data_IF_474236169042
#
_entry.id   IF_474236169042
#
_cell.length_a   1.000
_cell.length_b   1.000
_cell.length_c   1.000
_cell.angle_alpha   90.00
_cell.angle_beta   90.00
_cell.angle_gamma   90.00
#
_symmetry.space_group_name_H-M   'P 1'
#
loop_
_entity.id
_entity.type
_entity.pdbx_description
1 polymer ?
#
# COMPACT_ATOMS: atom_id res chain seq x y z
N UNK A 1 -5.65 -1.01 23.79
CA UNK A 1 -5.36 -2.01 23.96
C UNK A 1 -7.04 -3.15 23.98
N UNK A 2 -7.71 -3.95 23.07
CA UNK A 2 -8.85 -4.65 23.34
C UNK A 2 -8.76 -4.99 24.14
N UNK A 3 -10.59 -5.09 24.87
CA UNK A 3 -10.71 -5.68 26.11
C UNK A 3 -10.58 -7.34 26.21
N UNK A 4 -10.43 -7.96 24.65
CA UNK A 4 -10.62 -9.09 24.44
C UNK A 4 -8.78 -9.29 24.57
N UNK A 5 -7.77 -8.43 24.13
CA UNK A 5 -7.09 -8.92 24.45
C UNK A 5 -6.26 -9.02 25.52
N UNK A 6 -7.20 -8.17 26.38
CA UNK A 6 -6.58 -8.18 28.14
C UNK A 6 -7.14 -9.55 29.17
N UNK A 7 -8.25 -10.51 28.27
CA UNK A 7 -8.57 -11.43 28.47
C UNK A 7 -7.75 -12.65 28.36
N UNK A 8 -7.58 -12.52 27.45
CA UNK A 8 -6.46 -13.62 26.37
C UNK A 8 -5.05 -13.49 27.54
N UNK A 9 -4.27 -12.13 27.50
CA UNK A 9 -3.64 -11.77 28.46
C UNK A 9 -3.35 -12.71 29.83
N UNK A 10 -4.92 -12.43 30.29
CA UNK A 10 -4.88 -13.33 31.71
C UNK A 10 -4.93 -14.83 31.48
N UNK A 11 -5.54 -15.29 30.53
CA UNK A 11 -5.39 -16.34 30.21
C UNK A 11 -4.32 -17.27 30.06
N UNK A 12 -3.38 -16.46 29.07
CA UNK A 12 -2.49 -16.95 29.12
C UNK A 12 -1.31 -17.36 30.07
N UNK A 13 -1.35 -15.77 30.96
CA UNK A 13 -0.54 -16.01 32.77
C UNK A 13 -1.19 -17.09 33.22
N UNK A 14 -2.44 -17.66 33.59
CA UNK A 14 -3.59 -18.99 34.41
C UNK A 14 -2.25 -19.89 33.52
N UNK A 15 -2.08 -20.24 32.36
CA UNK A 15 -1.51 -21.87 31.87
C UNK A 15 -0.34 -21.50 31.54
N UNK A 16 0.55 -20.24 31.68
CA UNK A 16 2.14 -20.11 31.80
C UNK A 16 2.79 -20.32 30.33
N UNK A 17 1.15 -19.34 29.34
CA UNK A 17 1.81 -19.39 27.84
C UNK A 17 2.62 -17.97 27.43
N UNK A 18 4.21 -18.47 27.90
CA UNK A 18 4.54 -17.04 27.39
C UNK A 18 4.76 -16.39 26.46
N UNK A 19 4.45 -16.95 25.13
CA UNK A 19 4.89 -16.58 23.86
C UNK A 19 3.41 -15.85 23.07
N UNK A 20 2.68 -16.66 23.85
CA UNK A 20 0.84 -15.90 23.44
C UNK A 20 0.93 -14.90 24.13
N UNK A 21 1.26 -15.10 25.19
CA UNK A 21 1.53 -13.11 26.30
C UNK A 21 2.18 -12.32 25.33
N UNK A 22 3.27 -13.01 25.08
CA UNK A 22 4.22 -11.49 24.60
C UNK A 22 3.81 -11.27 23.48
N UNK A 23 3.22 -11.79 22.53
CA UNK A 23 2.26 -11.40 21.32
C UNK A 23 1.39 -10.47 21.54
N UNK A 24 0.52 -10.93 22.70
CA UNK A 24 -0.55 -10.00 22.97
C UNK A 24 -0.20 -8.86 23.18
N UNK A 25 0.43 -8.80 24.39
CA UNK A 25 1.03 -7.90 25.08
C UNK A 25 1.80 -6.18 23.72
N UNK A 26 2.07 -6.81 22.92
CA UNK A 26 3.16 -5.99 21.87
C UNK A 26 1.56 -6.05 20.64
N UNK A 27 0.65 -6.35 20.64
CA UNK A 27 -0.45 -6.13 19.59
C UNK A 27 -0.83 -4.67 20.10
N UNK A 28 -0.03 -3.55 20.01
CA UNK A 28 -0.30 -2.09 19.56
C UNK A 28 -0.21 -1.68 18.44
N UNK A 29 -1.19 -2.49 17.26
CA UNK A 29 -1.06 -1.57 15.79
C UNK A 29 0.21 -1.86 15.15
N UNK A 30 -0.11 -1.30 13.87
CA UNK A 30 0.55 -1.67 13.05
C UNK A 30 0.92 -3.41 12.59
N UNK A 31 2.00 -4.27 12.10
CA UNK A 31 2.72 -5.22 12.10
C UNK A 31 2.08 -6.38 13.36
N UNK A 32 2.25 -6.12 14.55
CA UNK A 32 2.27 -6.48 15.92
C UNK A 32 0.77 -6.64 15.79
N UNK A 33 -0.22 -6.22 15.40
CA UNK A 33 -1.68 -6.18 15.56
C UNK A 33 -1.84 -7.41 14.39
N UNK A 34 -0.86 -7.54 13.44
CA UNK A 34 -1.80 -8.45 11.96
C UNK A 34 -1.38 -9.66 12.97
N UNK A 35 0.10 -9.83 14.10
CA UNK A 35 0.56 -11.50 14.72
C UNK A 35 -0.49 -11.62 15.81
N UNK A 36 -1.00 -10.53 16.59
CA UNK A 36 -1.72 -10.73 17.44
C UNK A 36 -3.10 -10.90 16.92
N UNK A 37 -3.67 -10.58 15.91
CA UNK A 37 -4.66 -11.13 15.36
C UNK A 37 -4.60 -12.45 14.49
N UNK A 38 -3.75 -13.00 14.14
CA UNK A 38 -3.51 -14.07 13.92
C UNK A 38 -3.62 -15.61 14.95
N UNK A 39 -2.86 -15.06 16.41
CA UNK A 39 -2.92 -15.74 17.41
C UNK A 39 -4.32 -15.99 18.09
N UNK A 40 -4.74 -15.03 17.98
CA UNK A 40 -7.00 -14.45 18.58
C UNK A 40 -7.66 -15.46 17.12
N UNK A 41 -7.09 -15.65 16.43
CA UNK A 41 -7.66 -16.03 15.37
C UNK A 41 -7.39 -18.08 15.51
N UNK A 42 -6.04 -18.20 15.74
CA UNK A 42 -5.91 -19.62 16.38
C UNK A 42 -6.27 -20.16 18.37
N UNK A 43 -6.77 -19.35 18.54
CA UNK A 43 -7.00 -19.14 20.18
C UNK A 43 -8.57 -20.09 19.57
N UNK A 44 -9.91 -18.91 18.84
CA UNK A 44 -10.43 -19.12 18.66
C UNK A 44 -11.00 -20.66 17.74
N UNK A 45 -9.85 -20.70 16.93
CA UNK A 45 -10.49 -22.32 16.32
C UNK A 45 -10.18 -23.31 17.12
N UNK A 46 -9.40 -23.37 18.03
CA UNK A 46 -8.96 -24.37 19.22
C UNK A 46 -9.86 -24.06 20.32
N UNK A 47 -10.93 -23.29 20.62
CA UNK A 47 -12.07 -23.02 21.34
C UNK A 47 -13.30 -23.56 20.26
N UNK A 48 -13.21 -23.48 19.07
CA UNK A 48 -14.48 -23.97 18.28
C UNK A 48 -15.34 -22.96 18.15
N UNK A 49 -15.09 -21.62 18.50
CA UNK A 49 -16.02 -20.64 18.30
C UNK A 49 -15.28 -19.54 17.28
N UNK A 50 -16.67 -18.49 17.05
CA UNK A 50 -15.82 -16.99 16.35
C UNK A 50 -15.10 -16.02 17.38
N UNK A 51 -13.92 -15.54 16.93
CA UNK A 51 -13.05 -14.36 17.43
C UNK A 51 -13.93 -13.45 18.36
N UNK A 52 -15.29 -13.40 18.20
CA UNK A 52 -16.30 -12.47 18.80
C UNK A 52 -16.76 -13.27 20.30
N UNK A 53 -17.04 -14.15 20.28
CA UNK A 53 -17.51 -15.47 21.46
C UNK A 53 -16.74 -15.67 22.74
N UNK A 54 -15.36 -15.47 21.92
CA UNK A 54 -14.10 -15.81 22.68
C UNK A 54 -14.46 -15.03 24.45
N UNK A 55 -14.83 -13.70 24.41
CA UNK A 55 -15.25 -13.44 25.50
C UNK A 55 -16.17 -13.83 26.41
N UNK A 56 -17.22 -15.03 26.05
CA UNK A 56 -18.21 -15.16 26.45
C UNK A 56 -18.21 -16.55 27.07
N UNK A 57 -17.14 -17.13 26.71
CA UNK A 57 -16.37 -18.73 27.20
C UNK A 57 -16.06 -18.76 27.94
N UNK A 58 -16.35 -20.08 29.01
CA UNK A 58 -15.59 -20.33 30.25
C UNK A 58 -14.24 -20.40 30.61
N UNK A 59 -13.51 -19.75 31.78
CA UNK A 59 -12.27 -19.62 31.90
C UNK A 59 -11.71 -20.65 31.16
N UNK A 60 -11.84 -21.97 32.13
CA UNK A 60 -11.29 -23.00 31.66
C UNK A 60 -11.40 -23.62 30.08
N UNK A 61 -12.42 -23.15 29.20
CA UNK A 61 -12.24 -23.48 28.23
C UNK A 61 -11.22 -22.49 27.32
N UNK A 62 -11.22 -21.23 27.95
CA UNK A 62 -10.57 -20.31 27.30
C UNK A 62 -8.99 -20.83 27.67
N UNK A 63 -8.29 -21.10 28.63
CA UNK A 63 -7.14 -21.67 29.85
C UNK A 63 -6.46 -22.60 28.24
N UNK A 64 -7.84 -23.64 28.42
CA UNK A 64 -7.20 -24.81 27.41
C UNK A 64 -6.93 -24.69 25.89
N UNK A 65 -7.68 -23.56 25.29
CA UNK A 65 -7.28 -23.29 23.75
C UNK A 65 -6.19 -22.15 24.24
N UNK A 66 -5.57 -21.57 25.01
CA UNK A 66 -4.44 -20.84 24.89
C UNK A 66 -3.75 -21.46 24.94
N UNK A 67 -3.71 -22.39 25.92
CA UNK A 67 -2.07 -23.95 25.87
C UNK A 67 -1.66 -24.96 24.90
N UNK A 68 -3.11 -24.78 24.35
CA UNK A 68 -3.00 -25.45 23.26
C UNK A 68 -1.93 -24.72 22.06
N UNK A 69 -2.74 -23.69 22.19
CA UNK A 69 -2.02 -22.27 20.77
C UNK A 69 -0.44 -21.76 21.39
N UNK A 70 0.09 -22.32 22.68
CA UNK A 70 1.31 -21.38 22.87
C UNK A 70 2.67 -22.66 22.12
N UNK A 71 1.88 -23.86 21.94
CA UNK A 71 3.17 -24.95 21.00
C UNK A 71 3.36 -24.36 20.05
N UNK A 72 2.31 -23.75 19.00
CA UNK A 72 2.27 -23.58 17.73
C UNK A 72 2.30 -22.24 17.38
N UNK A 73 2.64 -21.30 18.41
CA UNK A 73 2.56 -19.50 18.42
C UNK A 73 4.16 -19.28 17.89
N UNK A 74 5.13 -19.71 18.53
CA UNK A 74 6.83 -19.78 17.46
C UNK A 74 6.16 -20.14 15.78
N UNK A 75 5.56 -21.14 15.25
CA UNK A 75 5.34 -21.58 14.16
C UNK A 75 4.78 -20.42 13.23
N UNK A 76 4.06 -19.76 13.92
CA UNK A 76 3.33 -18.47 13.19
C UNK A 76 3.94 -17.31 13.60
N UNK A 77 4.60 -17.13 14.22
CA UNK A 77 5.80 -15.84 14.03
C UNK A 77 6.81 -16.35 12.85
N UNK A 78 7.41 -17.69 12.62
CA UNK A 78 7.96 -17.74 11.45
C UNK A 78 7.17 -17.86 10.20
N UNK A 79 6.11 -18.23 10.04
CA UNK A 79 5.43 -17.96 8.80
C UNK A 79 4.94 -16.43 7.74
N UNK A 80 4.99 -15.64 9.69
CA UNK A 80 4.77 -14.33 9.26
C UNK A 80 5.90 -13.84 9.04
N UNK A 81 7.22 -13.97 9.35
CA UNK A 81 8.70 -13.17 9.16
C UNK A 81 8.56 -13.82 7.71
N UNK A 82 8.68 -15.17 7.20
CA UNK A 82 8.86 -15.68 5.98
C UNK A 82 7.80 -14.89 5.01
N UNK A 83 6.63 -14.14 5.15
CA UNK A 83 5.70 -13.76 4.52
C UNK A 83 5.93 -12.51 4.22
N UNK A 84 7.11 -11.99 5.11
CA UNK A 84 7.29 -10.64 5.23
C UNK A 84 8.55 -10.23 4.23
N UNK A 85 9.58 -11.59 4.40
CA UNK A 85 10.42 -11.61 3.70
C UNK A 85 10.23 -11.59 1.83
N UNK A 86 9.66 -12.49 2.03
CA UNK A 86 8.88 -12.76 0.52
C UNK A 86 8.04 -11.70 -0.19
N UNK A 87 7.06 -10.59 0.61
CA UNK A 87 6.65 -9.75 0.26
C UNK A 87 8.05 -8.33 0.33
N UNK A 88 8.63 -8.38 0.68
CA UNK A 88 10.25 -7.72 0.51
C UNK A 88 10.96 -7.85 -0.68
N UNK A 89 10.72 -9.79 -1.19
CA UNK A 89 11.73 -9.81 -2.34
C UNK A 89 10.67 -9.38 -3.34
N UNK A 90 9.60 -9.71 -3.35
CA UNK A 90 8.65 -9.46 -4.62
C UNK A 90 8.91 -7.45 -5.12
N UNK A 91 8.89 -6.93 -3.43
CA UNK A 91 9.19 -5.00 -4.00
C UNK A 91 10.35 -4.99 -4.49
N UNK A 92 11.40 -6.07 -4.09
CA UNK A 92 12.98 -5.83 -4.57
C UNK A 92 12.78 -6.13 -5.87
N UNK A 93 12.58 -7.45 -6.06
CA UNK A 93 12.06 -7.78 -7.30
C UNK A 93 11.71 -6.83 -8.76
N UNK A 94 10.32 -6.17 -8.16
CA UNK A 94 10.27 -4.80 -9.12
C UNK A 94 10.97 -3.62 -9.23
N UNK A 95 12.23 -3.33 -8.49
CA UNK A 95 12.84 -2.95 -8.30
C UNK A 95 14.35 -3.20 -9.00
N UNK A 96 14.35 -4.41 -9.05
CA UNK A 96 15.60 -5.42 -9.89
C UNK A 96 14.63 -5.52 -11.60
N UNK A 97 14.92 -4.02 -12.49
CA UNK A 97 14.14 -4.08 -13.37
C UNK A 97 15.25 -4.67 -14.39
N UNK A 98 14.70 -5.74 -14.98
CA UNK A 98 15.65 -6.33 -16.10
C UNK A 98 16.02 -6.24 -17.30
N UNK A 99 15.12 -5.08 -17.91
CA UNK A 99 15.74 -4.13 -18.92
C UNK A 99 15.31 -2.38 -18.65
N UNK A 100 16.59 -1.45 -18.83
CA UNK A 100 16.23 0.12 -19.00
C UNK A 100 15.42 0.45 -19.82
N UNK A 101 15.23 -0.18 -20.66
CA UNK A 101 13.94 0.42 -21.94
C UNK A 101 12.58 -0.03 -21.17
N UNK A 102 12.16 -1.05 -20.41
CA UNK A 102 10.68 -0.90 -20.06
C UNK A 102 10.53 0.04 -18.71
N UNK A 103 11.31 0.92 -18.27
CA UNK A 103 11.33 1.96 -17.52
C UNK A 103 11.63 2.98 -17.62
N UNK A 104 12.48 3.35 -18.69
CA UNK A 104 12.99 4.46 -19.63
C UNK A 104 11.82 5.39 -19.95
N UNK A 105 10.83 4.80 -21.05
CA UNK A 105 9.49 5.58 -20.57
C UNK A 105 8.67 6.10 -20.01
N UNK A 106 8.73 5.82 -19.05
CA UNK A 106 8.02 6.72 -17.48
C UNK A 106 8.79 8.15 -17.12
N UNK A 107 10.30 8.25 -17.13
CA UNK A 107 10.65 9.20 -16.76
C UNK A 107 10.59 10.47 -18.49
N UNK A 108 11.47 9.62 -19.43
CA UNK A 108 11.30 9.89 -20.55
C UNK A 108 9.30 10.75 -21.00
N UNK A 109 8.13 9.85 -20.83
CA UNK A 109 7.34 10.56 -20.96
C UNK A 109 7.31 12.29 -19.80
N UNK A 110 7.44 11.97 -18.65
CA UNK A 110 7.99 13.15 -17.94
C UNK A 110 8.26 14.53 -18.22
N UNK A 111 9.36 13.99 -19.11
CA UNK A 111 10.55 15.20 -19.15
C UNK A 111 10.08 15.44 -20.53
N UNK A 112 9.51 14.86 -21.53
CA UNK A 112 8.70 15.31 -22.62
C UNK A 112 8.10 16.23 -22.55
N UNK A 113 6.80 16.06 -21.36
CA UNK A 113 6.03 16.66 -20.93
C UNK A 113 6.41 17.76 -20.74
N UNK A 114 6.94 18.06 -19.86
CA UNK A 114 7.52 19.38 -19.74
C UNK A 114 8.44 20.20 -20.09
N UNK A 115 8.82 19.46 -21.26
CA UNK A 115 9.27 20.66 -22.06
C UNK A 115 8.82 20.91 -22.98
N UNK A 116 7.89 20.53 -24.09
CA UNK A 116 6.38 20.59 -24.39
C UNK A 116 5.33 21.73 -24.10
N UNK A 117 5.16 21.90 -22.29
CA UNK A 117 4.46 22.89 -21.32
C UNK A 117 5.97 23.81 -21.37
N UNK A 118 6.85 24.06 -21.07
CA UNK A 118 7.63 25.13 -21.14
C UNK A 118 7.88 25.94 -22.58
N UNK A 119 8.19 24.81 -23.63
CA UNK A 119 7.97 25.51 -24.97
C UNK A 119 6.36 26.09 -25.35
N UNK A 120 4.96 26.39 -24.52
CA UNK A 120 4.10 26.41 -24.89
C UNK A 120 3.93 27.71 -23.87
N UNK A 121 3.94 27.52 -22.73
CA UNK A 121 3.79 28.82 -21.55
C UNK A 121 5.04 29.84 -21.30
N UNK A 122 6.49 29.13 -21.98
CA UNK A 122 7.47 30.26 -21.58
C UNK A 122 8.36 30.42 -22.81
N UNK A 123 8.86 29.87 -23.42
CA UNK A 123 9.77 29.82 -24.95
C UNK A 123 9.05 30.74 -25.79
N UNK A 124 8.15 29.89 -26.50
CA UNK A 124 6.78 30.58 -27.35
C UNK A 124 6.78 31.76 -27.17
N UNK A 125 5.62 32.25 -26.12
CA UNK A 125 5.54 33.64 -25.99
C UNK A 125 6.69 34.77 -25.87
N UNK A 126 7.76 34.43 -24.77
CA UNK A 126 9.02 35.26 -25.19
C UNK A 126 9.85 35.50 -26.87
N UNK A 127 9.64 34.15 -27.69
CA UNK A 127 10.13 34.35 -29.10
C UNK A 127 9.34 35.31 -29.67
N UNK A 128 7.58 35.32 -29.67
CA UNK A 128 7.19 35.86 -30.34
C UNK A 128 7.00 37.18 -29.89
N UNK A 129 7.37 37.88 -28.69
CA UNK A 129 7.77 38.76 -28.27
C UNK A 129 8.89 39.87 -28.73
N UNK A 130 9.61 39.19 -28.75
CA UNK A 130 10.91 39.16 -29.30
C UNK A 130 10.77 39.44 -30.92
N UNK A 131 10.46 38.68 -31.80
CA UNK A 131 9.99 38.63 -33.34
C UNK A 131 9.26 40.25 -33.28
N UNK A 132 8.56 40.48 -32.51
CA UNK A 132 7.42 41.72 -32.47
C UNK A 132 8.76 42.51 -31.69
N UNK A 133 9.18 42.94 -30.92
CA UNK A 133 10.35 44.13 -31.33
C UNK A 133 11.13 44.22 -31.85
N UNK A 134 11.28 42.93 -32.88
CA UNK A 134 11.91 43.23 -34.56
C UNK A 134 11.08 44.18 -35.57
N UNK A 135 9.43 44.43 -35.30
CA UNK A 135 8.99 45.09 -36.59
C UNK A 135 8.62 44.05 -36.88
N UNK A 136 8.91 42.52 -37.22
CA UNK A 136 8.31 41.35 -38.04
C UNK A 136 6.62 41.29 -37.77
N UNK A 137 6.02 41.06 -38.52
CA UNK A 137 4.18 40.69 -38.27
C UNK A 137 4.54 39.00 -38.45
N UNK A 138 5.64 38.45 -38.26
CA UNK A 138 5.95 36.36 -38.11
C UNK A 138 5.60 36.75 -36.80
N UNK A 139 4.85 35.35 -36.62
CA UNK A 139 4.34 34.62 -35.85
C UNK A 139 5.16 33.09 -35.26
N UNK A 140 5.51 32.84 -34.16
CA UNK A 140 5.57 31.65 -34.18
C UNK A 140 4.00 30.95 -34.26
N UNK A 141 3.20 29.83 -34.14
CA UNK A 141 2.17 29.63 -34.63
C UNK A 141 2.44 28.10 -33.90
N UNK A 142 1.50 27.47 -32.82
CA UNK A 142 1.65 25.91 -32.47
C UNK A 142 0.18 25.72 -33.53
N UNK A 143 0.65 23.95 -33.96
CA UNK A 143 -0.31 23.34 -34.95
C UNK A 143 -0.71 22.63 -34.27
N UNK A 144 -1.01 22.66 -32.64
CA UNK A 144 -1.99 21.59 -31.71
C UNK A 144 -2.22 23.16 -30.64
N UNK A 145 -3.68 22.68 -30.25
CA UNK A 145 -4.41 23.60 -29.25
C UNK A 145 -4.50 23.16 -28.06
N UNK A 146 -4.43 24.42 -27.25
CA UNK A 146 -4.35 24.01 -25.73
C UNK A 146 -5.05 22.89 -25.19
N UNK A 147 -6.42 23.11 -25.52
CA UNK A 147 -7.41 21.59 -24.96
C UNK A 147 -7.47 20.49 -25.36
N UNK A 148 -6.04 20.01 -26.64
CA UNK A 148 -5.66 18.92 -26.96
C UNK A 148 -4.46 18.52 -26.48
N UNK A 149 -3.73 19.34 -25.91
CA UNK A 149 -2.85 19.28 -25.38
C UNK A 149 -3.06 18.53 -24.35
N UNK A 150 -3.82 19.54 -23.16
CA UNK A 150 -4.09 19.30 -21.82
C UNK A 150 -4.92 17.92 -21.96
N UNK A 151 -5.56 17.51 -22.72
CA UNK A 151 -6.36 16.22 -23.16
C UNK A 151 -5.09 15.39 -23.04
N UNK A 152 -4.10 15.12 -24.03
CA UNK A 152 -2.99 13.87 -23.63
C UNK A 152 -2.57 13.94 -22.73
N UNK A 153 -1.93 15.03 -22.14
CA UNK A 153 -1.39 15.50 -20.58
C UNK A 153 -2.38 14.73 -19.49
N UNK A 154 -3.44 14.93 -19.77
CA UNK A 154 -4.55 14.18 -18.49
C UNK A 154 -3.84 12.78 -18.62
N UNK A 155 -4.79 11.87 -20.22
CA UNK A 155 -4.65 10.65 -19.97
C UNK A 155 -3.34 10.20 -19.82
N UNK A 156 -2.03 10.56 -20.42
CA UNK A 156 -0.42 10.41 -20.06
C UNK A 156 -0.66 10.16 -18.23
N UNK A 157 -0.69 11.19 -17.84
CA UNK A 157 -0.45 11.11 -16.48
C UNK A 157 -1.63 10.86 -15.61
N UNK A 158 -2.91 10.41 -16.15
CA UNK A 158 -3.95 9.35 -15.62
C UNK A 158 -3.48 8.36 -15.37
N UNK A 159 -2.50 7.14 -16.71
CA UNK A 159 -2.07 6.20 -16.74
C UNK A 159 -1.06 6.36 -15.93
N UNK A 160 -0.13 6.87 -16.26
CA UNK A 160 1.02 7.08 -15.66
C UNK A 160 1.48 6.80 -14.23
N UNK A 161 0.29 7.89 -13.42
CA UNK A 161 0.10 8.19 -12.01
C UNK A 161 -0.52 7.39 -11.25
N UNK A 162 -1.94 6.61 -11.81
CA UNK A 162 -2.55 5.85 -11.38
C UNK A 162 -3.66 5.27 -12.06
N UNK A 163 -3.16 4.28 -12.71
CA UNK A 163 -4.86 3.73 -14.00
C UNK A 163 -5.14 3.22 -13.01
N UNK A 164 -5.10 2.72 -11.85
CA UNK A 164 -6.11 1.87 -10.94
C UNK A 164 -7.24 2.98 -9.78
N UNK A 165 -6.33 4.37 -10.11
CA UNK A 165 -7.01 5.16 -9.23
C UNK A 165 -8.36 5.86 -10.36
N UNK A 166 -8.56 5.54 -11.77
CA UNK A 166 -8.94 6.11 -12.38
C UNK A 166 -10.14 4.19 -12.62
N UNK A 167 -9.36 3.60 -13.12
CA UNK A 167 -10.34 2.27 -12.96
C UNK A 167 -11.11 2.27 -11.52
N UNK A 168 -10.54 2.57 -10.29
CA UNK A 168 -11.74 2.67 -9.57
C UNK A 168 -13.11 3.99 -9.58
N UNK A 169 -12.46 5.06 -9.74
CA UNK A 169 -13.49 6.12 -10.09
C UNK A 169 -14.64 5.83 -10.97
N UNK A 170 -13.85 5.06 -12.05
CA UNK A 170 -14.92 4.43 -13.22
C UNK A 170 -15.99 3.52 -12.44
N UNK A 171 -15.32 2.47 -11.98
CA UNK A 171 -16.23 1.23 -10.95
C UNK A 171 -17.10 1.70 -10.04
N UNK A 172 -16.32 2.61 -9.46
CA UNK A 172 -17.45 3.71 -8.12
C UNK A 172 -18.91 4.18 -8.82
N UNK A 173 -19.06 4.24 -10.16
CA UNK A 173 -20.03 4.94 -10.58
C UNK A 173 -20.87 3.92 -11.73
N UNK A 174 -20.26 2.84 -11.55
CA UNK A 174 -21.51 1.72 -12.32
C UNK A 174 -21.57 0.71 -11.87
#
# INVERSE_FOLDING_TARGET
MSALASILIGAALRVGASTVKTILEKQVGGVAGEIGGTVIDAIAKQAGVTVDELPTLPQSTLDEAVSQVEPIAPALILAEVEQQKEANRLMLAEMNKDTSFGWLWRPAGMWLMLVCIAWFVIVRPLLNALLWATGTGIQIEVGLDLATFLGIFTIYTGLYMGGNTVIRAVKKEG
#
